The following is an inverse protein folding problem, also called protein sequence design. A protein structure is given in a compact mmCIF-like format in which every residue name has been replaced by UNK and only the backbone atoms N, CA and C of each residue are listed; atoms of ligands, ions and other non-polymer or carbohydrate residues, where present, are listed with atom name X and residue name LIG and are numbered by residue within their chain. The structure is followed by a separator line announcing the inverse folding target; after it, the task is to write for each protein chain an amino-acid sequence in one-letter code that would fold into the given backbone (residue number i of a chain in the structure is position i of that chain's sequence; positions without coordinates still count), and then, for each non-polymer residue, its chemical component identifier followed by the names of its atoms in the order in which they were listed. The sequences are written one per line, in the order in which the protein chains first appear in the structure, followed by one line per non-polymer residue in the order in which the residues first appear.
data_IF_554466709537
#
_entry.id   IF_554466709537
#
_cell.length_a   1.000
_cell.length_b   1.000
_cell.length_c   1.000
_cell.angle_alpha   90.00
_cell.angle_beta   90.00
_cell.angle_gamma   90.00
#
_symmetry.space_group_name_H-M   'P 1'
#
loop_
_entity.id
_entity.type
_entity.pdbx_description
1 polymer ?
#
# COMPACT_ATOMS: atom_id res chain seq x y z
N UNK A 1 -9.51 14.87 7.13
CA UNK A 1 -8.82 14.50 5.87
C UNK A 1 -8.38 13.42 6.60
N UNK A 2 -8.50 11.99 5.83
CA UNK A 2 -7.61 10.71 6.35
C UNK A 2 -6.01 10.49 6.15
N UNK A 3 -5.95 10.17 6.98
CA UNK A 3 -4.39 9.36 6.12
C UNK A 3 -4.35 7.66 6.81
N UNK A 4 -3.82 6.96 5.59
CA UNK A 4 -3.63 5.86 5.32
C UNK A 4 -1.95 5.17 5.18
N UNK A 5 -2.03 4.15 5.68
CA UNK A 5 -0.52 3.64 5.94
C UNK A 5 -0.57 2.66 5.01
N UNK A 6 0.68 2.94 3.64
CA UNK A 6 1.22 2.18 2.67
C UNK A 6 1.91 0.96 2.80
N UNK A 7 1.67 -0.29 3.01
CA UNK A 7 2.43 -1.03 3.51
C UNK A 7 3.01 -2.11 2.62
N UNK A 8 4.72 -2.08 2.21
CA UNK A 8 4.79 -3.25 1.10
C UNK A 8 5.70 -4.06 2.20
N UNK A 9 5.42 -5.29 2.21
CA UNK A 9 6.20 -6.07 2.90
C UNK A 9 7.63 -6.48 2.18
N UNK A 10 7.46 -6.78 1.41
CA UNK A 10 8.72 -6.70 0.30
C UNK A 10 9.69 -5.65 0.08
N UNK A 11 9.34 -4.41 0.39
CA UNK A 11 10.24 -3.12 0.37
C UNK A 11 10.08 -2.43 1.50
N UNK A 12 9.99 -2.79 2.93
CA UNK A 12 9.81 -2.17 4.03
C UNK A 12 9.84 -0.86 4.09
N UNK A 13 11.22 -0.08 3.52
CA UNK A 13 11.79 0.82 3.56
C UNK A 13 11.19 1.90 2.09
N UNK A 14 10.16 1.02 1.79
CA UNK A 14 8.95 2.17 0.92
C UNK A 14 7.79 2.83 2.06
N UNK A 15 7.70 1.82 2.85
CA UNK A 15 6.43 2.09 3.81
C UNK A 15 6.40 3.75 4.11
N UNK A 16 5.03 3.98 3.97
CA UNK A 16 4.83 5.46 4.30
C UNK A 16 3.35 6.07 4.99
N UNK A 17 3.20 6.52 5.22
CA UNK A 17 1.83 7.09 5.51
C UNK A 17 1.35 8.60 4.82
N UNK A 18 0.22 8.38 4.15
CA UNK A 18 -0.21 9.65 3.76
C UNK A 18 -1.85 9.55 3.09
N UNK A 19 -2.11 10.55 2.51
CA UNK A 19 -3.40 11.05 2.46
C UNK A 19 -4.44 9.68 1.97
N UNK A 20 -5.45 9.99 1.75
CA UNK A 20 -6.21 8.51 1.24
C UNK A 20 -5.77 8.20 -0.63
N UNK A 21 -6.43 9.27 -1.62
CA UNK A 21 -6.23 9.18 -2.44
C UNK A 21 -4.49 8.51 -3.28
N UNK A 22 -3.76 9.28 -2.73
CA UNK A 22 -2.00 9.06 -2.51
C UNK A 22 -1.68 7.80 -2.47
N UNK A 23 -2.31 7.31 -1.32
CA UNK A 23 -2.22 5.94 -0.47
C UNK A 23 -2.46 4.55 -1.52
N UNK A 24 -3.43 5.05 -2.07
CA UNK A 24 -4.05 4.02 -3.22
C UNK A 24 -3.21 3.75 -4.56
N UNK A 25 -3.26 5.51 -5.11
CA UNK A 25 -2.29 5.14 -5.48
C UNK A 25 -1.36 4.86 -5.39
N UNK A 26 -0.09 4.85 -4.34
CA UNK A 26 1.00 4.48 -4.41
C UNK A 26 1.08 2.68 -4.12
N UNK A 27 0.26 2.35 -3.16
CA UNK A 27 -0.19 1.00 -3.04
C UNK A 27 0.01 0.36 -4.72
N UNK A 28 -0.72 0.74 -5.47
CA UNK A 28 -0.70 0.07 -6.43
C UNK A 28 0.40 -0.07 -7.08
N UNK A 29 1.26 0.59 -6.76
CA UNK A 29 2.47 1.56 -7.47
C UNK A 29 3.51 0.20 -7.24
N UNK A 30 3.35 0.62 -5.97
CA UNK A 30 4.64 -0.78 -5.54
C UNK A 30 3.74 -2.15 -5.77
N UNK A 31 3.02 -2.41 -5.60
CA UNK A 31 2.66 -4.17 -5.99
C UNK A 31 2.79 -4.22 -7.30
N UNK A 32 3.22 -2.83 -8.22
CA UNK A 32 3.41 -3.56 -9.80
C UNK A 32 4.84 -3.69 -9.30
N UNK A 33 5.92 -2.92 -8.62
CA UNK A 33 7.37 -3.32 -8.82
C UNK A 33 7.98 -4.35 -7.67
N UNK A 34 6.78 -4.60 -6.60
CA UNK A 34 7.11 -5.44 -5.81
C UNK A 34 6.33 -6.88 -5.64
N UNK A 35 5.46 -6.82 -6.52
CA UNK A 35 4.61 -8.22 -6.22
C UNK A 35 3.13 -7.74 -5.17
N UNK A 36 3.37 -7.07 -4.18
CA UNK A 36 2.17 -6.71 -3.04
C UNK A 36 2.54 -5.33 -2.66
N UNK A 37 1.34 -4.89 -2.25
CA UNK A 37 1.83 -3.95 -1.35
C UNK A 37 -0.42 -3.96 -0.46
N UNK A 38 -0.26 -3.06 1.00
CA UNK A 38 -1.34 -2.93 1.20
C UNK A 38 -1.41 -2.00 1.81
N UNK A 39 -2.97 -1.67 2.04
CA UNK A 39 -3.50 -0.35 2.97
C UNK A 39 -4.31 -0.62 3.90
N UNK A 40 -3.51 0.14 5.24
CA UNK A 40 -3.79 0.01 6.26
C UNK A 40 -4.36 1.24 6.91
N UNK A 41 -5.63 1.17 7.92
CA UNK A 41 -6.04 2.23 8.27
C UNK A 41 -6.33 2.08 10.11
N UNK A 42 -5.63 2.24 10.45
CA UNK A 42 -5.13 2.64 12.44
C UNK A 42 -5.15 1.00 12.43
N UNK A 43 -4.19 0.60 12.07
CA UNK A 43 -3.70 -1.19 12.20
C UNK A 43 -3.99 -1.99 11.32
N UNK A 44 -5.71 -1.24 10.89
CA UNK A 44 -6.44 -2.17 10.10
C UNK A 44 -6.27 -2.60 8.51
N UNK A 45 -6.07 -3.64 8.18
CA UNK A 45 -5.73 -4.09 6.70
C UNK A 45 -7.50 -3.30 5.88
N UNK A 46 -7.16 -2.46 5.27
CA UNK A 46 -8.40 -2.48 4.43
C UNK A 46 -8.56 -2.35 3.21
N UNK A 47 -7.48 -2.99 2.39
CA UNK A 47 -7.23 -2.82 1.08
C UNK A 47 -5.78 -3.88 0.63
N UNK A 48 -5.92 -4.09 -0.11
CA UNK A 48 -4.46 -4.20 -1.09
C UNK A 48 -4.43 -4.77 -2.11
N UNK A 49 -3.10 -4.67 -2.59
CA UNK A 49 -3.10 -5.40 -4.29
C UNK A 49 -2.11 -5.88 -4.46
N UNK A 50 -2.31 -7.21 -5.37
CA UNK A 50 -1.22 -8.24 -5.72
C UNK A 50 -1.14 -7.88 -7.14
N UNK A 51 0.13 -7.71 -7.59
CA UNK A 51 0.83 -7.88 -9.18
C UNK A 51 1.28 -8.87 -9.06
N UNK A 52 1.05 -10.03 -9.06
CA UNK A 52 1.46 -11.75 -9.61
C UNK A 52 1.02 -12.44 -10.00
N UNK A 53 -0.42 -12.16 -10.33
CA UNK A 53 -1.47 -13.44 -10.25
C UNK A 53 -1.43 -14.08 -11.41
N UNK A 54 -0.07 -13.56 -12.67
CA UNK A 54 0.18 -13.97 -13.86
C UNK A 54 1.08 -15.36 -13.82
#
# INVERSE_FOLDING_TARGET
MQRLDVICPSAPWENTTTDEDRAWDLCLSLSEEYGYAQVRQNGIIIGDYTNGGV
#
